data_IF_106547207914
#
_entry.id   IF_106547207914
#
_cell.length_a   1.000
_cell.length_b   1.000
_cell.length_c   1.000
_cell.angle_alpha   90.00
_cell.angle_beta   90.00
_cell.angle_gamma   90.00
#
_symmetry.space_group_name_H-M   'P 1'
#
loop_
_entity.id
_entity.type
_entity.pdbx_description
1 polymer ?
#
# COMPACT_ATOMS: atom_id res chain seq x y z
N UNK A 1 -3.63 11.49 8.31
CA UNK A 1 -2.71 11.50 6.85
C UNK A 1 -1.35 11.85 7.31
N UNK A 2 -0.09 11.10 6.58
CA UNK A 2 0.91 11.68 6.83
C UNK A 2 1.67 11.07 5.57
N UNK A 3 2.64 12.61 5.27
CA UNK A 3 3.07 11.50 3.79
C UNK A 3 4.60 12.69 4.18
N UNK A 4 5.72 11.84 4.84
CA UNK A 4 6.73 12.73 4.85
C UNK A 4 7.56 12.44 3.20
N UNK A 5 7.65 11.43 2.76
CA UNK A 5 8.26 11.05 1.13
C UNK A 5 7.91 11.92 0.36
N UNK A 6 6.99 12.40 0.14
CA UNK A 6 6.63 13.62 -0.90
C UNK A 6 5.95 12.49 -2.00
N UNK A 7 5.44 11.30 -1.15
CA UNK A 7 5.34 10.02 -2.42
C UNK A 7 3.67 10.94 -3.02
N UNK A 8 2.75 10.63 -2.18
CA UNK A 8 1.34 11.35 -3.30
C UNK A 8 1.53 12.46 -4.29
N UNK A 9 2.46 12.99 -4.05
CA UNK A 9 3.11 14.34 -4.91
C UNK A 9 3.56 13.71 -6.04
N UNK A 10 4.22 12.41 -6.36
CA UNK A 10 5.26 12.05 -6.93
C UNK A 10 4.44 11.16 -8.66
N UNK A 11 5.24 11.42 -9.45
CA UNK A 11 4.84 10.95 -10.87
C UNK A 11 4.26 9.42 -10.70
N UNK A 12 5.05 8.82 -9.59
CA UNK A 12 4.54 7.47 -9.83
C UNK A 12 3.67 7.13 -8.91
N UNK A 13 2.59 6.22 -10.16
CA UNK A 13 1.34 6.40 -9.08
C UNK A 13 1.42 4.88 -8.14
N UNK A 14 0.71 5.64 -6.45
CA UNK A 14 0.89 4.77 -5.88
C UNK A 14 -0.91 3.64 -5.79
N UNK A 15 -1.60 4.46 -6.22
CA UNK A 15 -2.61 3.85 -6.35
C UNK A 15 -3.39 2.85 -6.92
N UNK A 16 -3.16 3.05 -8.08
CA UNK A 16 -3.51 1.75 -9.09
C UNK A 16 -2.89 0.60 -9.14
N UNK A 17 -4.01 -0.50 -9.57
CA UNK A 17 -2.94 -2.06 -9.32
C UNK A 17 -4.54 -2.97 -9.35
N UNK A 18 -4.05 -4.19 -9.38
CA UNK A 18 -4.95 -5.21 -9.29
C UNK A 18 -4.62 -6.03 -7.69
N UNK A 19 -6.52 -6.35 -7.26
CA UNK A 19 -6.35 -6.77 -6.06
C UNK A 19 -7.24 -8.01 -6.52
N UNK A 20 -7.04 -9.05 -6.19
CA UNK A 20 -7.31 -10.30 -6.15
C UNK A 20 -7.69 -11.35 -4.98
N UNK A 21 -8.84 -11.62 -4.77
CA UNK A 21 -9.38 -12.52 -3.44
C UNK A 21 -9.61 -14.02 -4.11
N UNK A 22 -8.77 -14.79 -3.52
CA UNK A 22 -9.05 -16.15 -3.38
C UNK A 22 -9.22 -16.84 -2.81
N UNK A 23 -10.27 -17.41 -2.01
CA UNK A 23 -10.59 -18.20 -0.63
C UNK A 23 -10.44 -16.72 -0.13
N UNK A 24 -9.87 -17.25 1.06
CA UNK A 24 -8.36 -16.40 2.53
C UNK A 24 -7.62 -15.73 1.64
N UNK A 25 -7.35 -16.31 0.90
CA UNK A 25 -5.65 -15.38 0.50
C UNK A 25 -6.06 -13.89 -0.70
N UNK A 26 -5.41 -12.80 0.14
CA UNK A 26 -5.81 -11.59 -0.62
C UNK A 26 -4.49 -11.52 -1.55
N UNK A 27 -4.39 -11.01 -2.49
CA UNK A 27 -2.89 -10.86 -3.72
C UNK A 27 -3.03 -9.42 -4.08
N UNK A 28 -2.19 -8.57 -4.28
CA UNK A 28 -2.54 -7.04 -5.01
C UNK A 28 -1.47 -7.09 -5.96
N UNK A 29 -1.06 -6.86 -6.94
CA UNK A 29 -0.07 -6.51 -7.44
C UNK A 29 -0.29 -4.82 -7.56
N UNK A 30 0.38 -4.06 -6.77
CA UNK A 30 0.76 -2.59 -6.97
C UNK A 30 1.28 -2.21 -8.54
N UNK A 31 0.66 -1.27 -9.07
CA UNK A 31 1.41 -0.48 -9.81
C UNK A 31 2.89 0.19 -9.73
N UNK A 32 2.87 0.58 -8.68
CA UNK A 32 4.00 1.28 -7.85
C UNK A 32 5.11 -0.18 -7.49
N UNK A 33 6.05 0.59 -8.59
CA UNK A 33 7.04 -0.51 -8.48
C UNK A 33 6.89 -1.86 -8.95
N UNK A 34 5.28 -2.31 -9.27
CA UNK A 34 4.64 -3.88 -9.42
C UNK A 34 5.03 -4.51 -7.60
N UNK A 35 5.21 -3.73 -6.95
CA UNK A 35 5.15 -4.45 -5.61
C UNK A 35 4.32 -5.26 -5.69
N UNK A 36 4.19 -7.06 -5.13
CA UNK A 36 3.46 -7.56 -4.85
C UNK A 36 3.28 -7.57 -3.09
N UNK A 37 1.53 -7.35 -2.78
CA UNK A 37 1.48 -7.48 -1.83
C UNK A 37 0.59 -9.00 -1.21
N UNK A 38 0.85 -9.65 -0.33
CA UNK A 38 0.45 -10.84 0.13
C UNK A 38 -0.75 -11.25 0.96
N UNK A 39 -1.31 -11.82 1.62
CA UNK A 39 -2.08 -11.85 3.23
C UNK A 39 -3.56 -12.41 2.68
N UNK A 40 -4.35 -12.03 3.97
CA UNK A 40 -5.32 -12.81 4.32
C UNK A 40 -6.81 -12.20 4.70
N UNK A 41 -7.57 -12.55 4.22
CA UNK A 41 -9.03 -12.00 4.59
C UNK A 41 -9.08 -12.32 6.46
N UNK A 42 -9.64 -11.61 7.29
CA UNK A 42 -9.91 -12.06 8.60
C UNK A 42 -10.96 -11.82 8.98
N UNK A 43 -11.33 -12.95 9.74
CA UNK A 43 -12.62 -13.87 10.01
C UNK A 43 -13.80 -12.10 10.52
N UNK A 44 -14.54 -12.09 10.01
CA UNK A 44 -15.65 -11.39 10.56
C UNK A 44 -16.13 -11.26 11.78
N UNK A 45 -15.43 -9.89 13.03
CA UNK A 45 -16.15 -9.88 14.00
C UNK A 45 -17.85 -9.21 14.27
N UNK A 46 -18.14 -8.85 15.45
CA UNK A 46 -19.58 -8.69 15.36
C UNK A 46 -19.77 -7.27 14.59
N UNK A 47 -18.88 -6.61 13.84
CA UNK A 47 -19.32 -5.76 12.91
C UNK A 47 -19.50 -6.36 10.97
N UNK A 48 -20.36 -6.04 10.50
CA UNK A 48 -20.43 -7.28 9.57
C UNK A 48 -19.81 -6.90 8.11
N UNK A 49 -18.40 -6.61 8.44
CA UNK A 49 -18.10 -6.37 6.99
C UNK A 49 -16.71 -7.19 7.08
N UNK A 50 -16.16 -7.99 5.78
CA UNK A 50 -15.14 -8.50 5.69
C UNK A 50 -13.93 -7.89 5.45
N UNK A 51 -13.24 -7.85 6.69
CA UNK A 51 -11.28 -7.03 6.27
C UNK A 51 -10.94 -7.77 5.94
N UNK A 52 -9.19 -7.34 5.05
CA UNK A 52 -8.16 -8.10 4.94
C UNK A 52 -7.41 -7.18 5.01
N UNK A 53 -5.80 -8.17 5.32
CA UNK A 53 -4.51 -7.70 5.27
C UNK A 53 -3.34 -7.99 4.43
N UNK A 54 -3.08 -7.13 3.74
CA UNK A 54 -2.24 -7.55 2.97
C UNK A 54 -0.62 -6.90 3.18
N UNK A 55 0.85 -7.44 3.02
CA UNK A 55 2.24 -6.69 3.23
C UNK A 55 2.53 -7.13 1.93
N UNK A 56 3.71 -6.25 1.63
CA UNK A 56 4.86 -6.26 0.64
C UNK A 56 6.27 -5.36 0.98
N UNK A 57 7.26 -6.07 0.42
CA UNK A 57 8.45 -5.27 0.63
C UNK A 57 9.38 -5.86 -0.63
N UNK A 58 9.95 -4.39 -0.77
CA UNK A 58 11.27 -4.71 -2.16
C UNK A 58 12.45 -4.15 -1.59
N UNK A 59 13.70 -5.09 -1.35
CA UNK A 59 15.28 -4.89 -0.85
C UNK A 59 15.99 -4.28 -1.86
N UNK A 60 17.24 -3.36 -1.22
CA UNK A 60 17.77 -3.01 -2.74
C UNK A 60 17.30 -1.97 -3.78
N UNK A 61 16.35 -1.19 -3.56
CA UNK A 61 15.40 -0.16 -4.39
C UNK A 61 16.35 0.93 -4.44
N UNK A 62 16.13 1.76 -5.54
CA UNK A 62 16.65 2.77 -5.82
C UNK A 62 15.35 3.44 -6.15
N UNK A 63 14.80 4.98 -5.37
CA UNK A 63 14.04 5.64 -5.17
C UNK A 63 13.95 6.91 -5.19
N UNK A 64 13.49 7.61 -6.01
CA UNK A 64 13.08 9.34 -6.32
C UNK A 64 12.07 9.49 -5.16
N UNK A 65 12.69 10.14 -4.03
CA UNK A 65 12.19 10.86 -3.11
C UNK A 65 12.30 12.23 -3.18
N UNK A 66 11.59 13.07 -2.38
CA UNK A 66 11.33 14.64 -2.65
C UNK A 66 12.82 15.74 -3.83
N UNK A 67 12.25 14.83 -4.82
CA UNK A 67 13.43 14.89 -5.90
C UNK A 67 14.84 15.05 -5.47
N UNK A 68 15.04 13.67 -4.44
CA UNK A 68 16.63 13.11 -4.49
C UNK A 68 16.71 11.71 -4.88
N UNK A 69 17.50 11.16 -5.14
CA UNK A 69 17.87 9.21 -5.52
C UNK A 69 18.02 8.97 -4.13
N UNK A 70 17.46 8.31 -3.61
CA UNK A 70 18.02 7.23 -2.73
C UNK A 70 18.06 6.02 -2.93
N UNK A 71 18.90 5.45 -2.32
CA UNK A 71 19.22 4.02 -2.01
C UNK A 71 18.83 3.40 -0.96
N UNK A 72 17.87 2.13 -1.11
CA UNK A 72 17.17 2.19 -0.09
C UNK A 72 17.35 0.91 0.28
N UNK A 73 17.58 -0.07 1.48
CA UNK A 73 17.98 -1.35 2.14
C UNK A 73 16.50 -1.91 1.85
N UNK A 74 15.45 -1.52 2.53
CA UNK A 74 14.16 -2.03 2.24
C UNK A 74 12.94 -1.10 2.38
N UNK A 75 12.31 -1.41 1.52
CA UNK A 75 10.86 -0.39 1.17
C UNK A 75 9.86 -1.53 1.97
N UNK A 76 8.73 -1.41 2.64
CA UNK A 76 7.55 -1.84 3.36
C UNK A 76 6.40 -1.21 2.49
N UNK A 77 5.26 -2.25 2.50
CA UNK A 77 4.23 -1.52 2.28
C UNK A 77 2.99 -2.34 2.73
N UNK A 78 2.16 -1.91 3.33
CA UNK A 78 1.02 -2.63 4.25
C UNK A 78 -0.24 -1.44 3.79
N UNK A 79 -1.12 -2.94 3.10
CA UNK A 79 -2.56 -2.47 3.15
C UNK A 79 -3.42 -3.17 3.86
N UNK A 80 -4.17 -2.20 4.71
CA UNK A 80 -5.68 -2.92 5.38
C UNK A 80 -6.71 -2.66 4.91
N UNK A 81 -7.81 -3.03 4.55
CA UNK A 81 -9.55 -2.68 4.01
C UNK A 81 -10.57 -3.35 4.51
N UNK A 82 -11.30 -2.67 4.79
CA UNK A 82 -12.81 -3.24 4.77
C UNK A 82 -13.80 -3.11 3.74
N UNK A 83 -13.94 -4.47 3.25
CA UNK A 83 -14.95 -4.54 2.26
C UNK A 83 -16.55 -3.80 2.65
N UNK A 84 -17.04 -2.57 1.65
CA UNK A 84 -17.72 -1.90 1.79
C UNK A 84 -18.91 -2.38 0.72
N UNK A 85 -18.44 -2.97 -0.38
CA UNK A 85 -18.91 -4.68 -1.44
C UNK A 85 -18.11 -4.72 -1.95
N UNK A 86 -18.19 -5.61 -3.07
CA UNK A 86 -17.90 -6.55 -4.05
C UNK A 86 -16.71 -5.26 -5.12
N UNK A 87 -17.27 -3.96 -5.02
CA UNK A 87 -16.44 -3.09 -5.77
C UNK A 87 -15.80 -1.74 -5.01
N UNK A 88 -15.81 -1.50 -3.67
CA UNK A 88 -15.52 -1.17 -2.96
C UNK A 88 -14.71 -1.78 -1.51
N UNK A 89 -13.35 -1.11 -1.24
CA UNK A 89 -13.07 -1.15 0.22
C UNK A 89 -12.79 0.59 0.78
N UNK A 90 -12.69 0.45 2.11
CA UNK A 90 -12.21 1.47 2.08
C UNK A 90 -10.90 1.12 3.42
N UNK A 91 -9.61 1.67 3.98
CA UNK A 91 -8.86 1.60 4.76
C UNK A 91 -7.55 2.14 4.64
N UNK A 92 -6.57 2.12 5.23
CA UNK A 92 -5.50 2.22 5.37
C UNK A 92 -4.13 1.99 4.61
N UNK A 93 -3.44 2.50 3.62
CA UNK A 93 -2.08 2.02 3.06
C UNK A 93 -1.22 3.13 3.69
N UNK A 94 -0.01 2.24 3.88
CA UNK A 94 1.60 3.14 5.00
C UNK A 94 2.83 2.23 3.84
N UNK A 95 3.75 2.57 3.93
CA UNK A 95 4.98 2.96 3.53
C UNK A 95 5.78 3.21 4.60
N UNK A 96 6.89 2.30 4.65
CA UNK A 96 8.34 2.51 5.38
C UNK A 96 9.74 2.65 4.32
N UNK A 97 9.95 3.33 4.55
CA UNK A 97 11.22 3.59 3.54
C UNK A 97 12.42 3.33 4.56
N UNK A 98 13.76 2.43 4.12
CA UNK A 98 14.20 2.42 5.51
C UNK A 98 15.79 2.42 4.17
N UNK A 99 16.62 3.76 4.55
CA UNK A 99 17.41 3.87 3.53
C UNK A 99 19.24 3.02 4.36
N UNK A 100 19.65 2.84 3.07
CA UNK A 100 20.83 3.25 3.62
C UNK A 100 21.81 3.82 4.73
N UNK A 101 22.64 3.59 5.62
CA UNK A 101 22.95 4.23 6.81
C UNK A 101 23.56 5.20 6.34
N UNK A 102 24.35 4.89 5.05
CA UNK A 102 24.73 6.71 4.40
C UNK A 102 24.15 7.85 4.19
N UNK A 103 22.79 7.36 3.79
CA UNK A 103 21.59 8.45 3.58
C UNK A 103 20.38 8.22 4.80
N UNK A 104 20.85 8.61 6.00
CA UNK A 104 19.90 8.58 6.64
C UNK A 104 19.02 9.65 5.95
N UNK A 105 18.95 10.61 5.65
CA UNK A 105 17.68 11.49 5.19
C UNK A 105 16.65 11.01 4.55
N UNK A 106 16.76 9.84 3.67
CA UNK A 106 15.76 9.48 2.86
C UNK A 106 14.52 8.22 3.82
N UNK A 107 15.36 8.11 5.01
CA UNK A 107 14.33 8.00 5.90
C UNK A 107 13.40 8.11 5.95
N UNK A 108 11.80 8.09 5.62
CA UNK A 108 10.58 8.50 5.74
C UNK A 108 9.34 7.55 6.15
N UNK A 109 8.30 7.76 5.81
CA UNK A 109 6.99 6.94 6.17
C UNK A 109 5.62 8.18 5.30
N UNK A 110 4.41 7.36 4.90
CA UNK A 110 3.61 7.49 4.64
C UNK A 110 2.49 6.65 5.10
N UNK A 111 1.52 7.38 5.40
CA UNK A 111 0.13 6.86 6.24
C UNK A 111 -0.97 7.68 5.54
N UNK A 112 -1.52 6.60 5.02
CA UNK A 112 -3.38 7.30 4.21
C UNK A 112 -4.62 6.63 4.53
N UNK A 113 -5.80 7.01 4.52
CA UNK A 113 -6.58 6.86 4.46
C UNK A 113 -7.06 6.68 3.04
N UNK A 114 -7.48 5.54 2.31
CA UNK A 114 -7.99 5.39 1.04
C UNK A 114 -9.20 4.69 1.08
N UNK A 115 -9.72 4.96 -0.02
CA UNK A 115 -11.20 4.38 -0.90
C UNK A 115 -10.75 3.97 -2.31
N UNK A 116 -11.13 2.42 -1.98
CA UNK A 116 -10.70 1.89 -3.44
C UNK A 116 -11.90 1.58 -4.15
N UNK A 117 -12.08 2.31 -5.04
CA UNK A 117 -13.56 1.69 -6.18
C UNK A 117 -13.63 1.10 -7.31
N UNK A 118 -13.91 0.32 -7.80
CA UNK A 118 -14.13 -0.13 -9.54
C UNK A 118 -15.49 0.11 -9.92
N UNK A 119 -15.28 0.88 -10.91
CA UNK A 119 -16.51 1.43 -11.85
C UNK A 119 -17.17 2.20 -10.89
N UNK A 120 -18.43 2.29 -10.86
CA UNK A 120 -19.05 3.11 -10.46
C UNK A 120 -19.29 2.49 -8.68
N UNK A 121 -18.70 1.70 -8.22
CA UNK A 121 -18.68 1.16 -6.78
C UNK A 121 -19.72 0.63 -6.33
N UNK A 122 -20.42 0.69 -5.24
CA UNK A 122 -21.31 -0.22 -4.79
C UNK A 122 -22.90 0.54 -5.08
N UNK A 123 -23.66 -0.01 -5.98
CA UNK A 123 -25.04 0.10 -6.72
C UNK A 123 -25.83 -0.54 -6.14
#
# INVERSE_FOLDING_TARGET
>A
MRDDCGLLSSEESLWDGELRINGNVVRMNSDWRGLQLIGFVLPRGESSDDAFVIDGSESNASLSLRNRQCLVEQVWMHLEGTTQCARRFDGVLSVRIEPRVEQPECACQLWVRYRAIQGAGCQ
#
